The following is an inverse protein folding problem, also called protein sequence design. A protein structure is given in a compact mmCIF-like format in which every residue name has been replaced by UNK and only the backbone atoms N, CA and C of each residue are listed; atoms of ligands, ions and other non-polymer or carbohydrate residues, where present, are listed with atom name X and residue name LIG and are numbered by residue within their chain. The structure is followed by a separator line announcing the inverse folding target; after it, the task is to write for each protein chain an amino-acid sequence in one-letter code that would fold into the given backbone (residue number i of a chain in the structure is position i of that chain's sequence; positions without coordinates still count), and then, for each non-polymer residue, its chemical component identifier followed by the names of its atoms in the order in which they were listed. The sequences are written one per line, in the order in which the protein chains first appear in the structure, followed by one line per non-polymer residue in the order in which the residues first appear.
data_IF_144078503880
#
_entry.id   IF_144078503880
#
_cell.length_a   1.000
_cell.length_b   1.000
_cell.length_c   1.000
_cell.angle_alpha   90.00
_cell.angle_beta   90.00
_cell.angle_gamma   90.00
#
_symmetry.space_group_name_H-M   'P 1'
#
loop_
_entity.id
_entity.type
_entity.pdbx_description
1 polymer ?
#
# COMPACT_ATOMS: atom_id res chain seq x y z
N UNK A 1 -0.47 -5.53 -41.59
CA UNK A 1 0.00 -5.07 -39.76
C UNK A 1 0.16 -5.76 -38.68
N UNK A 2 0.58 -5.91 -37.71
CA UNK A 2 0.61 -6.48 -36.65
C UNK A 2 0.45 -6.06 -35.50
N UNK A 3 -0.65 -6.57 -35.00
CA UNK A 3 -1.12 -5.52 -33.84
C UNK A 3 -0.73 -6.05 -32.63
N UNK A 4 0.18 -4.66 -31.99
CA UNK A 4 1.02 -5.00 -30.66
C UNK A 4 0.51 -4.35 -29.86
N UNK A 5 -0.33 -5.49 -29.08
CA UNK A 5 -1.31 -4.90 -27.56
C UNK A 5 -0.32 -4.49 -26.57
N UNK A 6 -0.73 -3.51 -25.68
CA UNK A 6 0.06 -2.84 -24.96
C UNK A 6 -0.86 -2.83 -23.99
N UNK A 7 -0.51 -3.50 -22.68
CA UNK A 7 -1.24 -3.39 -21.39
C UNK A 7 -1.09 -2.90 -20.39
N UNK A 8 -1.76 -2.32 -19.68
CA UNK A 8 -1.28 -1.08 -18.48
C UNK A 8 -2.13 -0.97 -17.68
N UNK A 9 -1.85 -1.33 -16.16
CA UNK A 9 -2.44 -1.44 -15.20
C UNK A 9 -1.95 -0.76 -13.57
N UNK A 10 -3.18 -0.08 -13.08
CA UNK A 10 -2.61 0.24 -11.65
C UNK A 10 -2.99 -0.59 -10.33
N UNK A 11 -1.65 -0.18 -9.74
CA UNK A 11 -1.61 -1.16 -8.52
C UNK A 11 -1.66 -0.13 -6.91
N UNK A 12 -2.23 -0.60 -6.42
CA UNK A 12 -2.61 0.55 -5.12
C UNK A 12 -2.61 -0.24 -3.84
N UNK A 13 -1.26 -0.27 -3.15
CA UNK A 13 -0.69 -1.40 -1.97
C UNK A 13 -1.30 -0.19 -1.01
N UNK A 14 -1.58 -0.54 -0.01
CA UNK A 14 -1.85 -0.09 1.24
C UNK A 14 -1.26 -0.42 2.42
N UNK A 15 -0.53 0.93 2.71
CA UNK A 15 1.07 0.14 3.95
C UNK A 15 0.31 -0.28 5.68
N UNK A 16 -1.16 -0.11 5.76
CA UNK A 16 -2.00 -0.23 7.04
C UNK A 16 -3.10 -0.85 6.62
N UNK A 17 -3.13 -1.84 5.71
CA UNK A 17 -4.26 -2.22 5.00
C UNK A 17 -5.60 -2.55 5.58
N UNK A 18 -6.50 -2.88 4.71
CA UNK A 18 -8.18 -2.90 4.92
C UNK A 18 -8.39 -4.27 6.24
N UNK A 19 -7.58 -4.88 6.70
CA UNK A 19 -7.98 -6.34 7.36
C UNK A 19 -6.79 -6.31 8.24
N UNK A 20 -5.84 -5.17 8.80
CA UNK A 20 -4.37 -5.71 9.44
C UNK A 20 -4.73 -5.47 11.53
N UNK A 21 -4.63 -6.59 11.67
CA UNK A 21 -4.40 -6.63 13.34
C UNK A 21 -3.45 -6.49 13.28
N UNK A 22 -2.78 -5.36 13.65
CA UNK A 22 -1.60 -4.82 13.55
C UNK A 22 -1.27 -4.78 15.02
N UNK A 23 -0.23 -5.97 15.25
CA UNK A 23 0.79 -5.83 15.97
C UNK A 23 1.85 -4.88 17.01
N UNK A 24 1.30 -3.54 17.21
CA UNK A 24 2.30 -2.27 17.46
C UNK A 24 3.23 -3.18 18.44
N UNK A 25 4.22 -3.54 19.03
CA UNK A 25 4.77 -3.72 20.09
C UNK A 25 4.74 -2.37 20.44
N UNK A 26 4.40 -2.30 21.86
CA UNK A 26 4.36 -1.38 22.97
C UNK A 26 5.56 -1.47 24.01
N UNK A 27 6.22 -0.02 24.29
CA UNK A 27 6.68 -0.20 25.74
C UNK A 27 5.91 0.09 27.01
N UNK A 28 5.47 -0.17 28.03
CA UNK A 28 4.55 -0.17 28.45
C UNK A 28 5.21 1.61 29.28
N UNK A 29 3.93 2.36 29.43
CA UNK A 29 4.75 4.03 30.01
C UNK A 29 4.80 4.81 29.13
N UNK A 30 4.11 4.78 28.11
CA UNK A 30 4.43 5.77 27.04
C UNK A 30 2.60 6.35 26.44
N UNK A 31 2.15 7.10 26.39
CA UNK A 31 0.78 7.99 26.02
C UNK A 31 0.91 7.85 24.52
N UNK A 32 0.21 7.18 23.98
CA UNK A 32 -0.09 6.75 22.29
C UNK A 32 0.25 7.98 21.79
N UNK A 33 0.61 8.85 20.85
CA UNK A 33 0.02 9.68 19.56
C UNK A 33 1.51 9.30 18.80
N UNK A 34 1.16 8.42 18.36
CA UNK A 34 1.78 7.99 16.36
C UNK A 34 -0.04 7.72 15.72
N UNK A 35 0.03 9.12 15.59
CA UNK A 35 -0.94 9.18 14.09
C UNK A 35 -0.42 8.13 13.14
N UNK A 36 -0.56 6.86 13.25
CA UNK A 36 -0.25 6.13 11.84
C UNK A 36 -0.89 6.37 10.73
N UNK A 37 -0.39 7.51 9.93
CA UNK A 37 -1.21 7.79 8.41
C UNK A 37 -1.58 6.42 8.14
N UNK A 38 -2.90 6.04 7.14
CA UNK A 38 -2.69 5.10 6.55
C UNK A 38 -2.44 5.41 5.27
N UNK A 39 -0.78 4.98 4.77
CA UNK A 39 -0.71 5.57 3.64
C UNK A 39 -0.50 4.21 3.01
N UNK A 40 -0.61 5.16 1.50
CA UNK A 40 -0.81 3.93 0.11
C UNK A 40 0.13 4.12 -0.63
N UNK A 41 0.81 3.32 -1.30
CA UNK A 41 1.82 3.55 -2.49
C UNK A 41 0.62 3.03 -3.75
N UNK A 42 1.21 3.81 -4.85
CA UNK A 42 0.21 3.59 -6.00
C UNK A 42 1.21 3.26 -7.08
N UNK A 43 1.29 2.20 -7.96
CA UNK A 43 2.12 2.35 -8.90
C UNK A 43 1.51 1.81 -10.45
N UNK A 44 1.97 2.93 -11.70
CA UNK A 44 1.68 2.34 -12.87
C UNK A 44 2.74 1.92 -13.42
N UNK A 45 2.32 0.43 -14.35
CA UNK A 45 3.16 -0.19 -15.24
C UNK A 45 2.54 -0.52 -16.35
N UNK A 46 3.20 -0.86 -17.45
CA UNK A 46 2.76 -1.33 -18.65
C UNK A 46 3.97 -2.74 -19.44
N UNK A 47 3.30 -3.46 -19.59
CA UNK A 47 3.31 -4.60 -20.01
C UNK A 47 3.32 -4.36 -22.18
N UNK A 48 4.96 -4.50 -22.55
CA UNK A 48 4.77 -4.11 -24.20
C UNK A 48 4.87 -5.75 -24.59
#
# INVERSE_FOLDING_TARGET
MRNKILWSDDIKIELFGLNAKRHVWRKPGTIPMVKHGGGSIMLWWQVA
#
